data_IF_076121924841
#
_entry.id   IF_076121924841
#
_cell.length_a   1.000
_cell.length_b   1.000
_cell.length_c   1.000
_cell.angle_alpha   90.00
_cell.angle_beta   90.00
_cell.angle_gamma   90.00
#
_symmetry.space_group_name_H-M   'P 1'
#
loop_
_entity.id
_entity.type
_entity.pdbx_description
1 polymer ?
#
# COMPACT_ATOMS: atom_id res chain seq x y z
N UNK A 1 1.35 -17.39 -6.83
CA UNK A 1 1.87 -15.70 -6.06
C UNK A 1 0.72 -14.95 -5.84
N UNK A 2 1.64 -14.40 -4.90
CA UNK A 2 0.43 -12.89 -4.01
C UNK A 2 0.50 -12.22 -4.82
N UNK A 3 -0.50 -11.20 -5.42
CA UNK A 3 -0.39 -9.59 -5.87
C UNK A 3 -0.44 -8.67 -4.83
N UNK A 4 0.49 -7.90 -4.99
CA UNK A 4 0.82 -6.62 -4.34
C UNK A 4 0.51 -5.23 -5.30
N UNK A 5 -0.88 -4.75 -4.71
CA UNK A 5 -0.37 -3.10 -5.88
C UNK A 5 0.14 -2.06 -4.55
N UNK A 6 1.29 -1.79 -5.24
CA UNK A 6 1.95 -0.34 -5.00
C UNK A 6 1.33 0.77 -5.30
N UNK A 7 1.08 1.79 -4.86
CA UNK A 7 0.87 3.40 -4.61
C UNK A 7 1.61 4.02 -4.53
N UNK A 8 3.08 4.55 -5.76
CA UNK A 8 3.66 5.06 -5.33
C UNK A 8 3.55 6.70 -6.81
N UNK A 9 3.94 7.77 -6.30
CA UNK A 9 4.32 8.61 -7.45
C UNK A 9 5.88 8.85 -7.75
N UNK A 10 6.37 8.64 -7.08
CA UNK A 10 8.13 8.25 -7.18
C UNK A 10 8.49 7.24 -8.02
N UNK A 11 8.89 7.47 -9.40
CA UNK A 11 9.19 6.24 -9.91
C UNK A 11 10.57 5.45 -9.64
N UNK A 12 11.46 6.21 -9.13
CA UNK A 12 12.78 5.29 -8.70
C UNK A 12 12.36 4.59 -7.22
N UNK A 13 11.50 5.06 -6.29
CA UNK A 13 10.95 4.19 -5.31
C UNK A 13 10.08 2.90 -6.34
N UNK A 14 9.08 3.13 -6.88
CA UNK A 14 8.60 2.14 -7.49
C UNK A 14 9.24 0.80 -8.42
N UNK A 15 10.06 1.69 -8.77
CA UNK A 15 11.69 0.16 -9.62
C UNK A 15 12.16 -0.20 -8.62
N UNK A 16 12.74 0.26 -7.51
CA UNK A 16 13.02 -0.34 -6.61
C UNK A 16 12.84 -1.19 -5.37
N UNK A 17 11.26 -0.92 -5.60
CA UNK A 17 10.94 -1.91 -4.38
C UNK A 17 9.87 -2.87 -5.38
N UNK A 18 9.60 -2.64 -6.20
CA UNK A 18 8.99 -3.63 -7.05
C UNK A 18 10.02 -4.68 -7.94
N UNK A 19 11.41 -4.49 -7.61
CA UNK A 19 12.21 -5.36 -7.90
C UNK A 19 12.55 -6.35 -7.14
N UNK A 20 12.33 -5.39 -5.71
CA UNK A 20 12.89 -6.27 -4.28
C UNK A 20 11.81 -7.04 -4.07
N UNK A 21 10.79 -7.06 -4.35
CA UNK A 21 9.19 -7.84 -4.10
C UNK A 21 9.00 -8.66 -4.90
N UNK A 22 9.73 -8.56 -6.80
CA UNK A 22 9.67 -9.92 -7.62
C UNK A 22 10.65 -10.97 -6.59
N UNK A 23 11.68 -10.74 -6.61
CA UNK A 23 12.41 -11.68 -6.16
C UNK A 23 12.20 -12.50 -5.39
N UNK A 24 11.39 -11.86 -3.97
CA UNK A 24 10.99 -12.33 -3.13
C UNK A 24 9.46 -13.50 -3.74
N UNK A 25 8.94 -13.62 -4.89
CA UNK A 25 8.02 -14.11 -5.53
C UNK A 25 6.90 -13.77 -5.40
N UNK A 26 6.41 -12.29 -5.56
CA UNK A 26 5.26 -11.76 -5.26
C UNK A 26 5.37 -11.38 -6.98
N UNK A 27 3.92 -11.14 -7.14
CA UNK A 27 4.07 -10.05 -8.53
C UNK A 27 3.46 -8.93 -8.06
N UNK A 28 4.18 -7.72 -9.05
CA UNK A 28 3.74 -6.28 -8.29
C UNK A 28 3.24 -5.22 -9.35
N UNK A 29 2.33 -4.52 -9.20
CA UNK A 29 1.13 -3.87 -10.00
C UNK A 29 1.46 -2.29 -9.38
N UNK A 30 1.64 -1.54 -10.11
CA UNK A 30 1.71 -0.46 -9.37
C UNK A 30 0.69 1.04 -10.01
N UNK A 31 0.46 1.68 -8.86
CA UNK A 31 -0.43 3.15 -9.49
C UNK A 31 0.09 4.20 -8.97
N UNK A 32 0.26 5.16 -9.88
CA UNK A 32 0.95 6.46 -9.79
C UNK A 32 0.35 7.50 -8.81
N UNK A 33 -1.27 7.37 -8.80
CA UNK A 33 -1.48 8.16 -7.26
C UNK A 33 -2.98 7.89 -7.10
N UNK A 34 -3.56 8.50 -6.24
CA UNK A 34 -4.49 7.74 -5.49
C UNK A 34 -5.60 7.46 -6.42
N UNK A 35 -6.04 8.01 -7.18
CA UNK A 35 -6.98 7.93 -7.93
C UNK A 35 -7.23 5.95 -8.69
N UNK A 36 -5.65 6.84 -9.31
CA UNK A 36 -5.82 5.05 -10.25
C UNK A 36 -5.48 3.92 -9.31
N UNK A 37 -5.24 4.17 -7.95
CA UNK A 37 -4.75 2.61 -6.80
C UNK A 37 -6.33 2.38 -6.21
N UNK A 38 -7.34 3.61 -6.41
CA UNK A 38 -8.48 2.65 -6.38
C UNK A 38 -8.92 2.30 -7.57
N UNK A 39 -8.83 2.68 -8.59
CA UNK A 39 -9.38 2.15 -9.62
C UNK A 39 -8.64 0.71 -10.07
N UNK A 40 -7.30 0.37 -9.42
CA UNK A 40 -6.76 -0.33 -10.10
C UNK A 40 -6.70 -2.15 -8.45
N UNK A 41 -7.66 -1.19 -7.62
CA UNK A 41 -7.58 -1.72 -6.23
C UNK A 41 -9.08 -2.97 -6.62
N UNK A 42 -9.62 -2.77 -7.60
CA UNK A 42 -10.55 -2.99 -8.00
C UNK A 42 -10.54 -4.24 -9.71
N UNK A 43 -9.75 -3.51 -10.30
CA UNK A 43 -9.57 -4.13 -11.28
C UNK A 43 -8.66 -5.09 -11.84
N UNK A 44 -7.59 -5.12 -10.47
CA UNK A 44 -6.35 -6.07 -10.64
C UNK A 44 -6.68 -7.00 -9.35
N UNK A 45 -7.70 -6.71 -8.62
CA UNK A 45 -8.22 -7.69 -7.37
C UNK A 45 -7.10 -7.78 -6.61
N UNK A 46 -5.82 -6.92 -6.26
CA UNK A 46 -4.96 -7.66 -5.70
C UNK A 46 -4.61 -8.29 -3.99
N UNK A 47 -3.77 -8.80 -3.70
CA UNK A 47 -3.76 -9.95 -2.75
C UNK A 47 -3.33 -8.56 -1.53
N UNK A 48 -3.04 -7.37 -1.69
CA UNK A 48 -2.57 -6.59 -0.71
C UNK A 48 -2.39 -5.49 -1.03
N UNK A 49 -2.45 -4.27 -0.45
CA UNK A 49 -2.10 -2.89 -0.86
C UNK A 49 -0.74 -2.11 -0.08
N UNK A 50 0.00 -1.65 -1.06
CA UNK A 50 1.03 -0.70 0.17
C UNK A 50 0.49 0.71 -0.55
N UNK A 51 0.04 1.22 0.13
CA UNK A 51 -0.13 2.74 0.00
C UNK A 51 0.82 3.77 0.36
N UNK A 52 0.95 4.96 -0.55
CA UNK A 52 2.19 6.02 -0.09
C UNK A 52 0.92 6.83 0.58
N UNK A 53 0.96 7.89 2.02
CA UNK A 53 0.37 8.68 2.06
C UNK A 53 0.21 10.37 1.68
N UNK A 54 1.16 10.30 0.90
CA UNK A 54 1.50 11.96 0.54
C UNK A 54 1.65 11.65 -1.43
N UNK A 55 0.73 12.07 -2.06
CA UNK A 55 0.75 11.89 -3.95
C UNK A 55 0.07 13.04 -3.84
N UNK A 56 0.15 13.43 -4.99
CA UNK A 56 -0.55 14.84 -5.29
C UNK A 56 -2.05 13.64 -6.28
N UNK A 57 -2.90 14.31 -6.67
CA UNK A 57 -4.47 14.05 -6.92
C UNK A 57 -5.58 13.99 -5.93
N UNK A 58 -5.10 12.48 -5.52
CA UNK A 58 -5.81 12.11 -4.27
C UNK A 58 -4.78 11.50 -3.55
N UNK A 59 -4.48 11.30 -2.30
CA UNK A 59 -3.79 11.44 -1.20
C UNK A 59 -4.02 10.23 -0.66
N UNK A 60 -2.97 9.70 -0.15
CA UNK A 60 -3.09 8.02 0.68
C UNK A 60 -4.01 7.77 1.42
N UNK A 61 -4.19 8.90 2.61
CA UNK A 61 -5.58 9.01 3.53
C UNK A 61 -6.67 8.70 2.72
N UNK A 62 -7.17 9.81 1.67
CA UNK A 62 -8.68 9.28 1.02
C UNK A 62 -8.22 8.18 -0.12
N UNK A 63 -7.34 7.88 -0.11
CA UNK A 63 -7.60 6.51 -1.25
C UNK A 63 -7.65 5.53 -0.55
N UNK A 64 -6.99 5.40 0.96
CA UNK A 64 -7.32 4.44 1.98
C UNK A 64 -8.88 5.10 2.31
N UNK A 65 -9.32 5.45 2.47
CA UNK A 65 -10.95 5.75 2.91
C UNK A 65 -11.81 4.98 1.92
N UNK A 66 -11.33 5.55 0.39
CA UNK A 66 -12.59 4.75 -0.54
C UNK A 66 -12.33 3.38 -0.60
N UNK A 67 -11.19 2.78 -0.93
CA UNK A 67 -10.95 1.06 -0.73
C UNK A 67 -11.91 0.82 0.14
N UNK A 68 -11.71 0.82 1.45
CA UNK A 68 -12.40 0.73 2.81
C UNK A 68 -13.61 0.75 3.26
N UNK A 69 -13.78 1.63 2.49
CA UNK A 69 -15.44 2.14 2.31
C UNK A 69 -16.49 1.41 1.12
N UNK A 70 -15.72 0.32 0.41
CA UNK A 70 -16.20 -0.17 -1.02
C UNK A 70 -16.12 -1.45 -0.44
N UNK A 71 -17.74 -2.28 -0.92
CA UNK A 71 -17.52 -3.65 -0.57
C UNK A 71 -17.05 -4.42 -1.17
N UNK A 72 -16.60 -3.76 -2.38
CA UNK A 72 -15.25 -4.87 -3.36
C UNK A 72 -13.77 -4.79 -3.10
N UNK A 73 -13.63 -4.15 -2.05
CA UNK A 73 -12.18 -3.81 -2.26
C UNK A 73 -12.15 -3.67 -0.28
N UNK A 74 -12.84 -3.16 0.71
CA UNK A 74 -12.90 -3.32 1.99
C UNK A 74 -12.01 -4.73 2.49
N UNK A 75 -11.99 -5.19 1.89
CA UNK A 75 -11.27 -6.77 2.28
C UNK A 75 -9.90 -6.80 2.57
N UNK A 76 -9.64 -6.05 1.49
CA UNK A 76 -7.81 -6.20 0.56
C UNK A 76 -7.27 -5.42 1.89
N UNK A 77 -6.35 -6.06 2.50
CA UNK A 77 -5.24 -5.51 3.20
C UNK A 77 -4.79 -4.21 2.91
N UNK A 78 -4.73 -3.30 3.78
CA UNK A 78 -3.38 -2.09 3.16
C UNK A 78 -2.58 -1.96 4.11
N UNK A 79 -1.32 -1.41 3.68
CA UNK A 79 -0.42 -0.83 4.55
C UNK A 79 0.36 0.26 4.32
N UNK A 80 -0.23 1.34 5.01
CA UNK A 80 0.31 2.77 4.49
C UNK A 80 1.38 3.00 5.29
N UNK A 81 2.19 3.52 3.79
CA UNK A 81 3.63 4.00 3.89
C UNK A 81 3.93 5.29 4.03
N UNK A 82 4.57 6.02 4.90
CA UNK A 82 5.03 7.34 5.46
C UNK A 82 6.13 7.56 5.60
N UNK A 83 6.75 9.11 5.33
CA UNK A 83 8.00 9.91 5.38
C UNK A 83 8.18 10.06 6.81
N UNK A 84 7.54 9.81 7.44
CA UNK A 84 6.99 10.57 8.98
C UNK A 84 6.22 9.47 10.29
N UNK A 85 7.76 9.23 10.86
CA UNK A 85 7.77 8.04 12.51
C UNK A 85 6.80 8.61 13.34
N UNK A 86 6.22 10.00 12.98
CA UNK A 86 5.23 10.17 14.42
C UNK A 86 4.00 9.52 14.38
N UNK A 87 3.62 8.82 15.81
CA UNK A 87 2.86 8.05 16.56
C UNK A 87 1.29 8.81 15.83
N UNK A 88 1.38 10.52 15.77
CA UNK A 88 0.11 10.76 14.77
C UNK A 88 -0.31 10.40 13.94
N UNK A 89 0.62 10.10 12.82
CA UNK A 89 0.15 9.71 11.27
C UNK A 89 0.04 8.50 11.80
N UNK A 90 0.96 7.66 12.84
CA UNK A 90 0.17 6.13 12.02
C UNK A 90 -1.09 6.07 12.85
N UNK A 91 -1.51 6.72 14.21
CA UNK A 91 -2.88 6.67 14.44
C UNK A 91 -3.89 6.82 13.31
N UNK A 92 -3.33 8.36 12.59
CA UNK A 92 -4.73 8.76 11.63
C UNK A 92 -4.73 7.48 10.57
N UNK A 93 -3.20 7.27 10.03
CA UNK A 93 -3.52 6.41 9.05
C UNK A 93 -4.88 4.74 9.07
N UNK A 94 -4.41 4.35 10.61
CA UNK A 94 -5.17 3.18 11.38
C UNK A 94 -6.49 3.87 11.19
N UNK A 95 -6.93 4.93 11.68
CA UNK A 95 -8.45 5.53 11.64
C UNK A 95 -8.77 5.55 10.85
N UNK A 96 -8.01 5.86 9.32
CA UNK A 96 -8.39 5.44 7.76
C UNK A 96 -8.85 4.65 7.43
N UNK A 97 -8.52 3.40 8.11
CA UNK A 97 -9.26 2.07 7.65
C UNK A 97 -7.76 1.12 7.40
N UNK A 98 -6.76 1.77 7.12
CA UNK A 98 -5.17 1.24 6.90
C UNK A 98 -5.03 0.17 8.51
N UNK A 99 -4.39 -1.44 7.82
CA UNK A 99 -4.63 -2.40 8.44
C UNK A 99 -3.30 -2.51 9.65
N UNK A 100 -2.15 -1.88 8.91
CA UNK A 100 -0.82 -1.55 9.08
C UNK A 100 -0.27 -0.39 8.85
N UNK A 101 0.90 0.05 8.54
CA UNK A 101 1.53 1.26 8.62
C UNK A 101 3.20 0.91 8.56
N UNK A 102 3.98 1.69 7.77
CA UNK A 102 5.50 1.33 7.86
C UNK A 102 6.02 2.67 7.31
N UNK A 103 7.34 3.36 8.00
CA UNK A 103 7.95 4.28 7.90
C UNK A 103 9.08 3.83 5.93
N UNK A 104 9.11 5.35 5.95
CA UNK A 104 10.48 5.52 4.83
C UNK A 104 11.32 5.97 5.50
N UNK A 105 12.57 5.61 4.90
CA UNK A 105 13.05 4.87 3.79
C UNK A 105 12.29 3.25 4.59
N UNK A 106 12.19 2.43 3.25
CA UNK A 106 11.19 0.86 3.70
C UNK A 106 12.99 0.15 3.54
N UNK A 107 12.67 -0.43 5.08
CA UNK A 107 13.41 -1.49 5.63
C UNK A 107 12.81 -2.72 5.44
N UNK A 108 13.21 -3.34 4.11
CA UNK A 108 12.09 -4.57 3.56
C UNK A 108 12.43 -5.74 4.48
N UNK A 109 13.63 -6.09 4.83
CA UNK A 109 12.90 -7.37 6.41
C UNK A 109 11.45 -6.57 7.05
N UNK A 110 11.44 -5.80 7.65
CA UNK A 110 10.43 -5.30 8.48
C UNK A 110 9.05 -5.38 7.44
N UNK A 111 9.05 -4.52 6.29
CA UNK A 111 7.82 -4.54 5.41
C UNK A 111 7.48 -6.04 5.21
N UNK A 112 8.59 -7.39 4.42
CA UNK A 112 7.70 -8.33 4.32
C UNK A 112 7.45 -9.12 5.76
N UNK A 113 7.70 -9.09 6.83
CA UNK A 113 7.25 -9.14 8.05
C UNK A 113 5.77 -9.08 8.01
N UNK A 114 5.31 -7.54 7.81
CA UNK A 114 3.94 -7.54 7.68
C UNK A 114 3.03 -7.57 6.75
N UNK A 115 3.46 -7.86 5.49
CA UNK A 115 3.42 -8.29 4.07
C UNK A 115 2.38 -9.70 4.53
N UNK A 116 3.58 -10.50 4.70
CA UNK A 116 3.04 -11.61 5.00
C UNK A 116 2.56 -11.88 6.27
N UNK A 117 2.00 -11.20 7.54
CA UNK A 117 1.54 -11.30 8.79
C UNK A 117 -0.23 -10.99 8.17
N UNK A 118 -0.21 -9.90 6.75
CA UNK A 118 -1.57 -9.56 6.32
C UNK A 118 -2.36 -10.14 5.29
N UNK A 119 -1.06 -11.29 4.53
CA UNK A 119 -1.77 -12.23 3.16
C UNK A 119 -2.36 -13.27 3.82
N UNK A 120 -3.73 -13.51 2.71
CA UNK A 120 -4.23 -14.48 3.57
C UNK A 120 -3.28 -15.71 3.27
N UNK A 121 -3.14 -16.82 4.12
CA UNK A 121 -2.33 -17.73 4.13
C UNK A 121 -3.01 -19.23 3.49
#
# INVERSE_FOLDING_TARGET
MAKILYVEDNEDNVYMLQRRLTRKGFEVVFAENGQVGVDKSKSESPDLILMDLSMPVMDGWDAIKVIKGDDATKSIPVIALSAHAMEEHRERALESGADDYDTKPVDLERLLGKINQHLPS
#
